data_IF_119089774645
#
_entry.id   IF_119089774645
#
_cell.length_a   1.000
_cell.length_b   1.000
_cell.length_c   1.000
_cell.angle_alpha   90.00
_cell.angle_beta   90.00
_cell.angle_gamma   90.00
#
_symmetry.space_group_name_H-M   'P 1'
#
loop_
_entity.id
_entity.type
_entity.pdbx_description
1 polymer ?
#
# COMPACT_ATOMS: atom_id res chain seq x y z
N UNK A 1 22.83 8.72 5.87
CA UNK A 1 21.95 8.21 5.74
C UNK A 1 21.63 6.31 6.04
N UNK A 2 20.84 6.14 7.03
CA UNK A 2 20.83 4.38 7.39
C UNK A 2 19.70 4.01 6.32
N UNK A 3 20.45 2.70 5.62
CA UNK A 3 19.35 2.04 4.63
C UNK A 3 18.46 1.57 5.76
N UNK A 4 17.20 1.23 5.23
CA UNK A 4 15.87 0.91 5.77
C UNK A 4 16.44 -0.64 5.65
N UNK A 5 15.98 -1.50 7.46
CA UNK A 5 16.53 -2.52 7.17
C UNK A 5 14.60 -3.06 7.65
N UNK A 6 14.14 -4.05 6.89
CA UNK A 6 13.46 -4.64 7.64
C UNK A 6 13.55 -5.63 9.16
N UNK A 7 12.39 -5.06 9.94
CA UNK A 7 12.76 -6.31 10.93
C UNK A 7 12.46 -7.94 11.16
N UNK A 8 13.36 -8.20 12.07
CA UNK A 8 13.48 -9.62 11.80
C UNK A 8 11.93 -10.16 12.62
N UNK A 9 11.44 -11.02 11.81
CA UNK A 9 10.09 -11.54 12.34
C UNK A 9 9.81 -13.41 12.47
N UNK A 10 10.03 -13.43 13.63
CA UNK A 10 9.46 -14.70 14.34
C UNK A 10 8.36 -15.67 12.72
N UNK A 11 8.97 -16.63 12.55
CA UNK A 11 8.36 -17.63 11.52
C UNK A 11 6.73 -17.81 12.71
N UNK A 12 5.79 -17.70 12.17
CA UNK A 12 4.57 -18.88 12.62
C UNK A 12 4.66 -19.89 11.78
N UNK A 13 4.01 -21.01 12.67
CA UNK A 13 3.82 -21.68 12.28
C UNK A 13 2.49 -21.95 12.55
N UNK A 14 1.27 -21.99 11.25
CA UNK A 14 0.44 -22.17 10.85
C UNK A 14 0.12 -24.16 10.45
N UNK A 15 -1.00 -24.26 11.21
CA UNK A 15 -1.50 -25.29 10.97
C UNK A 15 -3.10 -25.82 11.11
N UNK A 16 -3.47 -26.16 9.51
CA UNK A 16 -4.75 -26.67 9.14
C UNK A 16 -5.75 -27.97 10.35
N UNK A 17 -7.14 -28.12 10.30
CA UNK A 17 -7.47 -28.43 11.04
C UNK A 17 -7.26 -30.43 11.47
N UNK A 18 -6.18 -30.57 10.72
CA UNK A 18 -5.34 -31.98 11.18
C UNK A 18 -4.42 -31.91 11.80
N UNK A 19 -3.78 -30.85 11.91
CA UNK A 19 -2.78 -30.45 13.01
C UNK A 19 -1.31 -30.54 11.65
N UNK A 20 -1.38 -30.95 10.39
CA UNK A 20 -0.66 -30.43 9.66
C UNK A 20 -0.21 -29.01 9.39
N UNK A 21 1.12 -28.97 9.00
CA UNK A 21 1.80 -27.85 9.24
C UNK A 21 1.25 -26.96 7.64
N UNK A 22 0.77 -25.96 7.46
CA UNK A 22 0.47 -25.28 6.36
C UNK A 22 1.76 -24.60 5.82
N UNK A 23 1.57 -24.66 4.37
CA UNK A 23 2.89 -23.94 4.08
C UNK A 23 2.80 -22.79 2.83
N UNK A 24 2.18 -22.10 3.51
CA UNK A 24 1.66 -21.02 2.67
C UNK A 24 2.90 -20.51 1.50
N UNK A 25 2.56 -19.93 0.31
CA UNK A 25 3.37 -19.67 -0.74
C UNK A 25 3.43 -21.24 -1.52
N UNK A 26 3.05 -22.23 -1.37
CA UNK A 26 3.05 -23.25 -2.10
C UNK A 26 2.11 -24.18 -1.72
N UNK A 27 0.68 -23.96 -0.97
CA UNK A 27 -0.28 -24.51 -0.99
C UNK A 27 -0.70 -25.17 -2.39
N UNK A 28 -0.64 -24.79 -2.80
CA UNK A 28 -1.42 -25.48 -4.28
C UNK A 28 -0.34 -25.51 -5.35
N UNK A 29 -0.14 -26.77 -6.20
CA UNK A 29 0.73 -27.59 -6.81
C UNK A 29 0.38 -27.05 -8.58
N UNK A 30 -1.14 -26.84 -8.23
CA UNK A 30 -2.14 -26.57 -9.87
C UNK A 30 -2.58 -25.19 -9.25
N UNK A 31 -4.12 -25.26 -9.49
CA UNK A 31 -4.87 -24.14 -9.44
C UNK A 31 -5.63 -24.51 -7.90
N UNK A 32 -5.93 -23.70 -6.72
CA UNK A 32 -6.70 -23.75 -5.84
C UNK A 32 -8.31 -24.46 -5.85
N UNK A 33 -8.47 -25.44 -4.93
CA UNK A 33 -9.77 -25.60 -5.16
C UNK A 33 -10.88 -24.41 -4.80
N UNK A 34 -12.00 -24.46 -5.48
CA UNK A 34 -13.37 -23.48 -5.37
C UNK A 34 -13.57 -23.08 -3.95
N UNK A 35 -13.16 -24.08 -2.33
CA UNK A 35 -13.49 -23.85 -1.57
C UNK A 35 -12.46 -23.21 -0.84
N UNK A 36 -11.41 -23.11 -1.31
CA UNK A 36 -10.56 -22.24 -1.05
C UNK A 36 -11.02 -20.40 -1.32
N UNK A 37 -11.42 -20.33 -2.15
CA UNK A 37 -11.79 -18.77 -2.83
C UNK A 37 -12.70 -18.19 -1.30
N UNK A 38 -12.43 -16.86 -0.97
CA UNK A 38 -13.09 -15.84 -0.42
C UNK A 38 -13.11 -16.97 1.35
N UNK A 39 -12.10 -17.51 1.54
CA UNK A 39 -11.87 -18.64 2.77
C UNK A 39 -10.70 -18.01 3.49
N UNK A 40 -10.07 -17.28 4.52
CA UNK A 40 -9.30 -17.31 5.23
C UNK A 40 -9.03 -17.85 6.36
N UNK A 41 -8.65 -18.93 6.26
CA UNK A 41 -8.41 -19.77 7.56
C UNK A 41 -7.61 -19.18 8.77
N UNK A 42 -6.17 -18.73 8.41
CA UNK A 42 -5.07 -17.76 9.52
C UNK A 42 -5.47 -16.56 8.66
N UNK A 43 -6.16 -15.22 9.20
CA UNK A 43 -5.88 -14.25 9.07
C UNK A 43 -4.51 -13.64 9.57
N UNK A 44 -4.46 -13.89 10.70
CA UNK A 44 -3.00 -13.82 11.56
C UNK A 44 -1.69 -13.86 11.25
N UNK A 45 -2.12 -14.97 9.57
CA UNK A 45 -0.53 -14.73 8.92
C UNK A 45 -0.17 -13.83 8.40
N UNK A 46 -0.74 -12.45 8.25
CA UNK A 46 -0.62 -11.20 7.85
C UNK A 46 -0.32 -10.10 8.66
N UNK A 47 -0.60 -10.59 10.47
CA UNK A 47 0.04 -9.54 11.05
C UNK A 47 1.75 -9.13 11.27
N UNK A 48 2.95 -9.77 10.77
CA UNK A 48 3.73 -9.04 10.55
C UNK A 48 3.71 -7.81 9.66
N UNK A 49 2.56 -7.71 8.81
CA UNK A 49 2.95 -6.24 7.69
C UNK A 49 2.30 -5.15 8.65
N UNK A 50 1.80 -5.35 9.79
CA UNK A 50 2.17 -3.95 10.98
C UNK A 50 2.94 -3.60 11.26
N UNK A 51 4.19 -4.50 11.75
CA UNK A 51 5.60 -4.82 12.08
C UNK A 51 6.57 -3.85 11.10
N UNK A 52 6.56 -4.38 9.58
CA UNK A 52 6.65 -3.62 8.65
C UNK A 52 6.21 -2.52 8.85
N UNK A 53 5.03 -2.46 8.16
CA UNK A 53 4.51 -0.62 8.21
C UNK A 53 4.86 0.21 9.39
N UNK A 54 5.53 -0.22 10.57
CA UNK A 54 5.85 0.45 11.69
C UNK A 54 7.17 1.05 11.42
N UNK A 55 7.83 0.13 11.11
CA UNK A 55 9.39 0.42 10.74
C UNK A 55 10.05 1.16 9.41
N UNK A 56 8.56 1.03 8.61
CA UNK A 56 8.88 1.96 7.35
C UNK A 56 8.55 3.41 7.75
N UNK A 57 7.25 3.70 8.91
CA UNK A 57 7.21 4.87 9.18
C UNK A 57 8.47 5.54 9.51
N UNK A 58 8.93 4.85 10.57
CA UNK A 58 10.04 5.28 11.37
C UNK A 58 11.16 5.46 10.21
N UNK A 59 11.27 4.49 9.52
CA UNK A 59 12.80 4.73 8.68
C UNK A 59 11.98 6.58 7.96
N UNK A 60 11.19 6.70 7.22
CA UNK A 60 10.75 7.79 6.58
C UNK A 60 10.49 9.18 7.90
N UNK A 61 10.43 9.14 8.94
CA UNK A 61 10.64 9.72 10.01
C UNK A 61 12.10 10.46 10.00
N UNK A 62 12.43 9.39 10.17
CA UNK A 62 14.35 10.30 10.50
C UNK A 62 14.54 10.61 9.30
N UNK A 63 14.25 9.53 8.30
CA UNK A 63 14.97 10.25 6.81
C UNK A 63 14.69 11.19 6.08
N UNK A 64 13.79 11.87 5.80
CA UNK A 64 12.82 12.71 5.29
C UNK A 64 12.33 13.59 5.68
N UNK A 65 12.18 15.22 5.14
CA UNK A 65 11.35 16.56 5.56
C UNK A 65 10.04 16.13 5.59
N UNK A 66 9.59 15.61 6.73
CA UNK A 66 8.18 15.53 6.55
C UNK A 66 7.29 15.50 8.23
N UNK A 67 5.99 15.89 7.90
CA UNK A 67 5.19 15.83 9.14
C UNK A 67 4.93 15.11 8.72
N UNK A 68 4.34 14.09 10.45
CA UNK A 68 3.39 13.00 10.77
C UNK A 68 2.43 13.19 11.63
N UNK A 69 0.90 13.00 11.02
CA UNK A 69 0.05 12.85 11.98
C UNK A 69 -0.41 11.90 11.79
N UNK A 70 -0.59 11.30 13.30
CA UNK A 70 -1.55 9.89 13.25
C UNK A 70 -2.79 9.92 13.81
N UNK A 71 -3.99 9.45 13.76
CA UNK A 71 -5.46 9.76 13.96
C UNK A 71 -6.10 8.96 13.45
N UNK A 72 -7.54 8.66 13.50
CA UNK A 72 -8.90 7.96 13.02
C UNK A 72 -9.12 9.03 11.59
N UNK A 73 -9.05 10.45 11.64
CA UNK A 73 -8.73 11.47 10.46
C UNK A 73 -7.72 11.04 9.38
N UNK A 74 -6.61 10.49 9.64
CA UNK A 74 -5.87 10.54 8.65
C UNK A 74 -6.35 9.33 7.28
N UNK A 75 -7.05 8.21 7.98
CA UNK A 75 -8.33 7.29 7.32
C UNK A 75 -8.98 7.60 5.99
N UNK A 76 -9.27 9.25 6.86
CA UNK A 76 -10.48 9.69 5.73
C UNK A 76 -9.09 10.37 4.43
N UNK A 77 -8.42 9.90 4.37
CA UNK A 77 -7.23 10.08 3.05
C UNK A 77 -7.64 9.14 2.02
N UNK A 78 -8.45 7.99 2.68
CA UNK A 78 -8.40 6.62 1.94
C UNK A 78 -9.59 7.01 0.76
N UNK A 79 -9.46 6.49 -0.67
CA UNK A 79 -10.66 6.82 -1.74
C UNK A 79 -11.60 5.87 -1.32
N UNK A 80 -11.23 4.65 -1.09
CA UNK A 80 -12.34 3.87 -0.44
C UNK A 80 -12.01 3.45 1.38
N UNK A 81 -12.68 3.72 2.14
CA UNK A 81 -12.97 4.15 3.46
C UNK A 81 -12.40 2.37 4.03
N UNK A 82 -11.81 2.13 4.22
CA UNK A 82 -11.35 0.40 4.79
C UNK A 82 -12.22 0.63 6.54
N UNK A 83 -13.48 -0.30 6.40
CA UNK A 83 -14.13 -0.26 7.62
C UNK A 83 -13.74 -0.92 9.18
N UNK A 84 -12.59 -1.67 8.63
CA UNK A 84 -11.97 -2.32 10.01
C UNK A 84 -10.92 -1.08 10.27
N UNK A 85 -10.51 0.12 9.91
CA UNK A 85 -9.09 0.90 10.36
C UNK A 85 -9.02 0.89 11.80
N UNK A 86 -7.95 0.15 12.28
CA UNK A 86 -7.89 0.36 13.50
C UNK A 86 -6.51 1.55 14.32
N UNK A 87 -5.94 1.64 13.38
CA UNK A 87 -5.21 2.95 13.29
C UNK A 87 -4.37 3.35 11.68
N UNK A 88 -4.28 4.39 11.31
CA UNK A 88 -3.83 5.29 10.46
C UNK A 88 -2.91 6.52 10.87
N UNK A 89 -1.87 6.29 9.95
CA UNK A 89 -0.83 7.31 10.10
C UNK A 89 -0.65 7.96 8.73
N UNK A 90 -0.57 9.43 8.64
CA UNK A 90 -0.69 10.00 7.46
C UNK A 90 0.99 11.16 7.59
N UNK A 91 1.51 10.74 6.42
CA UNK A 91 2.84 11.61 5.99
C UNK A 91 3.14 11.94 5.29
N UNK A 92 3.45 13.29 5.15
CA UNK A 92 3.29 14.99 4.68
C UNK A 92 4.50 15.05 4.27
N UNK A 93 5.20 15.24 2.94
CA UNK A 93 6.62 16.00 2.66
C UNK A 93 6.37 17.40 2.96
N UNK A 94 7.31 18.06 3.30
CA UNK A 94 6.90 19.55 3.45
C UNK A 94 7.11 20.45 1.31
N UNK A 95 7.28 19.77 1.30
CA UNK A 95 7.35 19.58 -0.24
C UNK A 95 5.79 19.56 -1.10
N UNK A 96 5.56 20.19 -1.53
CA UNK A 96 4.27 19.89 -1.79
C UNK A 96 4.31 19.52 -3.13
N UNK A 97 5.29 19.40 -4.24
CA UNK A 97 5.31 18.45 -4.97
C UNK A 97 5.61 17.02 -5.04
N UNK A 98 5.97 16.18 -3.75
CA UNK A 98 5.95 15.42 -3.42
C UNK A 98 4.78 14.50 -3.14
N UNK A 99 4.59 13.41 -3.59
CA UNK A 99 3.49 12.60 -2.92
C UNK A 99 3.50 12.51 -1.68
N UNK A 100 2.11 12.45 -0.76
CA UNK A 100 1.89 12.12 0.15
C UNK A 100 1.81 10.22 0.89
N UNK A 101 1.87 10.15 1.83
CA UNK A 101 1.57 8.29 1.69
C UNK A 101 1.02 8.49 2.97
N UNK A 102 -0.55 7.69 3.49
CA UNK A 102 -1.20 7.11 4.55
C UNK A 102 -0.83 6.06 4.44
N UNK A 103 -1.01 5.30 5.49
CA UNK A 103 -1.00 3.94 6.44
C UNK A 103 -2.16 4.01 6.69
N UNK A 104 -2.70 2.92 6.62
CA UNK A 104 -4.16 2.66 7.42
C UNK A 104 -4.11 1.28 7.83
N UNK A 105 -3.36 0.79 9.32
CA UNK A 105 -3.99 -0.57 9.74
C UNK A 105 -4.93 -1.07 10.29
N UNK A 106 -5.44 -2.31 9.51
CA UNK A 106 -7.29 -3.11 9.88
C UNK A 106 -6.64 -4.34 10.58
N UNK A 107 -7.93 -4.65 11.27
CA UNK A 107 -8.36 -5.96 11.85
C UNK A 107 -8.07 -6.55 11.32
N UNK A 108 -8.54 -7.20 10.25
CA UNK A 108 -7.48 -8.25 9.55
C UNK A 108 -6.37 -8.11 8.98
N UNK A 109 -5.10 -8.41 9.80
CA UNK A 109 -3.89 -7.84 9.66
C UNK A 109 -3.20 -6.88 8.99
N UNK A 110 -3.61 -6.49 7.89
CA UNK A 110 -3.23 -5.65 6.70
C UNK A 110 -3.02 -4.31 6.95
N UNK A 111 -2.39 -3.87 5.62
CA UNK A 111 -1.71 -2.40 5.46
C UNK A 111 -2.85 -1.91 4.57
N UNK A 112 -3.58 -1.06 4.59
CA UNK A 112 -3.97 0.40 3.24
C UNK A 112 -2.96 1.09 3.23
N UNK A 113 -2.52 1.23 2.12
CA UNK A 113 -2.18 2.26 1.49
C UNK A 113 -2.15 3.59 0.41
N UNK A 114 -2.77 4.58 1.30
CA UNK A 114 -3.23 5.51 0.49
C UNK A 114 -1.74 6.27 -0.29
N UNK A 115 -1.61 6.66 -1.63
CA UNK A 115 -0.43 7.71 -2.37
C UNK A 115 -1.04 8.33 -3.26
N UNK A 116 -0.36 9.78 -2.99
CA UNK A 116 -0.90 10.78 -3.56
C UNK A 116 -1.94 11.90 -3.44
N UNK A 117 -2.95 11.07 -4.47
CA UNK A 117 -3.91 12.32 -4.46
C UNK A 117 -5.27 11.23 -4.63
N UNK A 118 -5.14 9.82 -5.26
CA UNK A 118 -5.81 9.19 -6.08
C UNK A 118 -6.11 7.35 -5.56
N UNK A 119 -4.85 7.12 -5.41
CA UNK A 119 -4.60 5.23 -5.22
C UNK A 119 -4.99 5.36 -3.94
N UNK A 120 -5.51 4.33 -3.48
CA UNK A 120 -5.15 3.18 -2.52
C UNK A 120 -4.77 1.70 -2.98
N UNK A 121 -3.67 1.12 -1.99
CA UNK A 121 -3.19 -0.41 -2.15
C UNK A 121 -3.75 -1.09 -1.19
N UNK A 122 -3.62 -2.20 -1.20
CA UNK A 122 -3.94 -3.05 -0.17
C UNK A 122 -2.93 -4.18 0.30
N UNK A 123 -2.48 -4.78 1.13
CA UNK A 123 -1.46 -5.95 1.44
C UNK A 123 -1.97 -6.50 2.87
N UNK A 124 -2.82 -7.48 2.33
CA UNK A 124 -2.82 -8.43 0.99
C UNK A 124 -3.62 -7.76 0.17
N UNK A 125 -3.58 -7.85 -0.91
CA UNK A 125 -4.77 -7.44 -2.35
C UNK A 125 -5.63 -8.36 -2.09
N UNK A 126 -5.64 -9.57 -1.98
CA UNK A 126 -6.70 -10.95 -1.70
C UNK A 126 -6.32 -11.54 -0.54
N UNK A 127 -6.95 -11.41 0.52
CA UNK A 127 -6.56 -12.41 1.36
C UNK A 127 -6.74 -13.81 1.77
N UNK A 128 -7.40 -14.30 0.75
CA UNK A 128 -8.05 -15.63 0.68
C UNK A 128 -7.12 -16.84 -0.17
N UNK A 129 -7.38 -17.97 0.79
CA UNK A 129 -6.23 -19.19 1.21
C UNK A 129 -5.97 -19.41 -0.62
N UNK A 130 -6.76 -19.15 -1.37
CA UNK A 130 -6.92 -19.60 -3.07
C UNK A 130 -5.25 -18.92 -3.75
N UNK A 131 -5.52 -17.32 -2.99
CA UNK A 131 -4.42 -16.49 -3.83
C UNK A 131 -3.24 -16.83 -2.70
N UNK A 132 -3.17 -17.37 -1.83
CA UNK A 132 -2.06 -18.25 -1.23
C UNK A 132 -0.77 -17.22 -1.01
N UNK A 133 -0.96 -15.81 -0.46
CA UNK A 133 -0.23 -14.99 -0.92
C UNK A 133 0.70 -15.00 0.73
N UNK A 134 2.10 -15.04 0.63
CA UNK A 134 2.99 -14.95 1.85
C UNK A 134 2.67 -13.26 2.48
N UNK A 135 2.93 -13.12 3.85
CA UNK A 135 2.93 -11.74 4.30
C UNK A 135 4.79 -11.30 3.82
N UNK A 136 5.19 -12.02 3.40
CA UNK A 136 6.67 -11.89 3.03
C UNK A 136 6.67 -10.90 2.16
N UNK A 137 5.82 -11.75 0.69
CA UNK A 137 5.87 -11.24 -0.10
C UNK A 137 4.87 -9.42 -0.34
N UNK A 138 3.86 -9.93 0.27
CA UNK A 138 3.38 -8.58 0.24
C UNK A 138 4.17 -7.38 1.44
N UNK A 139 4.80 -7.58 2.16
CA UNK A 139 6.06 -6.46 2.34
C UNK A 139 7.22 -6.53 1.53
N UNK A 140 7.54 -6.91 0.50
CA UNK A 140 7.91 -6.95 -0.08
C UNK A 140 7.67 -5.82 -1.47
N UNK A 141 6.12 -6.27 -1.46
CA UNK A 141 5.62 -5.17 -2.10
C UNK A 141 5.06 -3.62 -1.60
N UNK A 142 4.63 -3.99 -0.61
CA UNK A 142 4.93 -2.67 0.37
C UNK A 142 5.47 -1.68 0.64
N UNK A 143 7.13 -1.76 0.55
CA UNK A 143 8.41 -1.55 0.94
C UNK A 143 8.97 -1.04 -0.77
N UNK A 144 8.50 -1.82 -1.45
CA UNK A 144 9.19 -1.22 -3.07
C UNK A 144 8.20 -0.34 -3.64
N UNK A 145 7.33 -0.85 -2.99
CA UNK A 145 6.05 0.66 -3.21
C UNK A 145 6.29 2.03 -2.87
N UNK A 146 6.36 1.72 -1.52
CA UNK A 146 6.57 2.94 -0.62
C UNK A 146 8.02 3.51 -1.37
N UNK A 147 9.08 3.09 -1.14
CA UNK A 147 10.35 3.39 -1.58
C UNK A 147 10.32 3.87 -3.69
N UNK A 148 9.16 3.19 -3.99
CA UNK A 148 9.11 4.22 -5.68
C UNK A 148 8.47 5.33 -5.23
N UNK A 149 7.49 5.67 -4.03
CA UNK A 149 7.10 6.79 -3.84
C UNK A 149 7.79 7.94 -3.35
N UNK A 150 8.92 7.91 -2.07
CA UNK A 150 9.83 8.43 -1.58
C UNK A 150 10.77 8.46 -2.29
N UNK A 151 11.22 7.95 -3.34
CA UNK A 151 12.49 8.45 -4.38
C UNK A 151 11.85 9.13 -5.81
N UNK A 152 10.55 9.63 -6.13
CA UNK A 152 10.00 10.51 -6.88
C UNK A 152 9.77 9.30 -8.26
N UNK A 153 9.40 8.14 -7.56
CA UNK A 153 9.37 7.29 -8.92
C UNK A 153 7.65 6.75 -9.09
N UNK A 154 7.04 7.06 -8.89
CA UNK A 154 5.57 7.31 -8.54
C UNK A 154 4.75 8.12 -9.67
N UNK A 155 3.84 7.60 -10.20
CA UNK A 155 2.86 9.01 -10.81
C UNK A 155 1.50 8.40 -10.96
N UNK A 156 0.54 9.55 -10.94
CA UNK A 156 -0.67 9.35 -11.10
C UNK A 156 -0.99 10.60 -11.92
N UNK A 157 -2.24 9.96 -13.02
CA UNK A 157 -2.98 10.57 -13.62
C UNK A 157 -4.51 10.76 -14.05
N UNK A 158 -5.49 11.52 -14.41
CA UNK A 158 -6.77 11.72 -14.74
C UNK A 158 -6.91 11.36 -16.06
N UNK A 159 -7.44 10.82 -16.53
CA UNK A 159 -7.32 10.87 -18.32
C UNK A 159 -8.83 10.75 -18.37
N UNK A 160 -9.58 12.09 -18.99
CA UNK A 160 -10.59 12.35 -19.42
C UNK A 160 -11.02 12.28 -21.00
N UNK A 161 -11.81 10.78 -21.25
CA UNK A 161 -12.47 10.51 -22.59
C UNK A 161 -13.72 10.29 -21.96
N UNK A 162 -14.66 9.24 -22.98
CA UNK A 162 -15.75 9.09 -22.77
C UNK A 162 -16.29 8.35 -21.52
N UNK A 163 -14.84 7.37 -20.71
CA UNK A 163 -14.85 7.65 -19.26
C UNK A 163 -13.77 8.24 -18.40
N UNK A 164 -14.08 8.63 -17.34
CA UNK A 164 -13.53 8.74 -16.29
C UNK A 164 -12.07 8.07 -15.74
N UNK A 165 -11.01 8.48 -15.97
CA UNK A 165 -10.17 7.00 -15.45
C UNK A 165 -8.79 7.49 -14.80
N UNK A 166 -8.66 7.05 -13.60
CA UNK A 166 -7.90 7.05 -13.13
C UNK A 166 -6.26 6.30 -13.37
N UNK A 167 -5.17 6.72 -13.33
CA UNK A 167 -4.16 6.02 -13.44
C UNK A 167 -3.01 6.01 -12.41
N UNK A 168 -2.37 5.10 -12.31
CA UNK A 168 -1.25 5.20 -11.18
C UNK A 168 0.13 4.27 -12.31
N UNK A 169 1.26 4.59 -11.74
CA UNK A 169 2.42 4.21 -12.31
C UNK A 169 3.49 4.16 -11.26
N UNK A 170 4.54 2.69 -10.79
CA UNK A 170 5.70 3.03 -10.28
C UNK A 170 6.65 2.55 -11.24
N UNK A 171 7.89 3.29 -11.20
CA UNK A 171 8.75 2.80 -12.25
C UNK A 171 10.08 2.33 -11.16
N UNK A 172 10.74 0.91 -11.38
CA UNK A 172 11.91 0.21 -10.51
C UNK A 172 12.82 0.11 -11.49
N UNK A 173 14.32 -0.21 -10.96
CA UNK A 173 15.74 -0.16 -11.71
C UNK A 173 15.10 -1.55 -12.58
N UNK A 174 14.50 -2.43 -12.54
CA UNK A 174 14.06 -3.39 -13.31
C UNK A 174 12.34 -3.88 -14.03
N UNK A 175 12.04 -2.74 -13.90
CA UNK A 175 10.55 -3.03 -14.80
C UNK A 175 9.62 -1.26 -13.45
N UNK A 176 8.37 -1.98 -14.40
CA UNK A 176 7.47 -0.88 -13.71
C UNK A 176 6.41 -1.41 -13.29
N UNK A 177 5.21 -1.44 -12.55
CA UNK A 177 3.88 -1.56 -12.33
C UNK A 177 2.41 -0.18 -12.68
N UNK A 178 1.65 -0.50 -13.36
CA UNK A 178 0.75 0.47 -13.66
C UNK A 178 -0.36 -0.07 -13.63
N UNK A 179 -1.25 0.47 -13.24
CA UNK A 179 -2.84 0.42 -12.68
C UNK A 179 -4.03 1.14 -13.26
N UNK A 180 -4.81 0.75 -14.37
CA UNK A 180 -6.00 2.08 -14.35
C UNK A 180 -7.36 1.41 -13.83
N UNK A 181 -8.27 2.17 -13.43
CA UNK A 181 -9.29 1.83 -12.48
C UNK A 181 -10.85 3.21 -13.72
N UNK A 182 -11.38 2.83 -13.18
CA UNK A 182 -12.71 3.92 -13.62
C UNK A 182 -12.89 4.86 -12.04
N UNK A 183 -12.95 5.96 -12.42
CA UNK A 183 -13.13 6.66 -11.12
C UNK A 183 -14.26 6.51 -10.73
N UNK A 184 -15.59 5.59 -10.45
CA UNK A 184 -16.44 5.79 -9.57
C UNK A 184 -16.31 4.95 -8.55
N UNK A 185 -17.03 5.90 -7.48
CA UNK A 185 -16.70 5.61 -6.04
C UNK A 185 -15.63 7.08 -5.61
N UNK A 186 -15.05 7.57 -6.22
CA UNK A 186 -14.53 8.99 -6.50
C UNK A 186 -15.28 9.97 -6.05
N UNK A 187 -15.23 11.48 -5.42
CA UNK A 187 -15.95 11.82 -5.02
C UNK A 187 -15.58 13.04 -6.97
N UNK A 188 -16.33 13.84 -7.48
CA UNK A 188 -15.89 14.89 -8.62
C UNK A 188 -15.01 15.35 -8.25
N UNK A 189 -15.39 16.64 -7.15
CA UNK A 189 -14.46 17.41 -6.54
C UNK A 189 -12.99 17.44 -6.43
N UNK A 190 -13.01 16.01 -5.83
CA UNK A 190 -11.35 15.48 -5.83
C UNK A 190 -10.87 15.08 -7.14
N UNK A 191 -11.45 14.62 -8.12
CA UNK A 191 -10.67 14.19 -9.31
C UNK A 191 -10.31 15.46 -9.91
N UNK A 192 -11.41 16.54 -9.90
CA UNK A 192 -11.37 17.93 -10.38
C UNK A 192 -9.74 18.51 -9.91
N UNK A 193 -10.05 18.67 -8.73
CA UNK A 193 -8.36 18.64 -7.48
C UNK A 193 -7.17 18.48 -8.23
N UNK A 194 -7.74 16.57 -7.98
CA UNK A 194 -6.33 16.01 -8.67
C UNK A 194 -5.87 16.40 -9.89
N UNK A 195 -6.53 16.57 -10.96
CA UNK A 195 -6.45 16.66 -12.12
C UNK A 195 -5.68 17.83 -12.16
N UNK A 196 -5.95 18.79 -11.67
CA UNK A 196 -5.46 20.72 -11.34
C UNK A 196 -4.14 20.35 -10.98
N UNK A 197 -3.74 19.63 -10.04
CA UNK A 197 -2.28 19.44 -9.66
C UNK A 197 -1.45 18.88 -10.44
N UNK A 198 -1.86 17.29 -10.68
CA UNK A 198 -1.39 16.70 -11.89
C UNK A 198 -0.83 17.12 -12.78
N UNK A 199 -1.66 17.96 -13.86
CA UNK A 199 -1.91 18.71 -14.91
C UNK A 199 -0.32 19.28 -14.95
N UNK A 200 -0.22 19.75 -13.85
CA UNK A 200 1.45 20.54 -13.20
C UNK A 200 2.57 19.54 -12.69
N UNK A 201 2.43 18.51 -12.88
CA UNK A 201 3.47 17.75 -12.54
C UNK A 201 3.60 16.39 -13.88
N UNK A 202 4.21 16.84 -15.33
CA UNK A 202 4.01 16.14 -16.07
C UNK A 202 4.98 15.02 -16.03
N UNK A 203 6.15 14.92 -15.36
CA UNK A 203 6.69 13.77 -14.74
C UNK A 203 6.42 13.06 -13.71
N UNK A 204 5.00 13.11 -12.94
CA UNK A 204 4.93 12.52 -11.47
C UNK A 204 5.70 13.52 -10.03
N UNK A 205 5.38 12.53 -9.38
CA UNK A 205 5.61 13.01 -8.13
C UNK A 205 6.94 13.01 -7.45
N UNK A 206 7.42 14.20 -7.24
CA UNK A 206 8.77 14.81 -6.94
C UNK A 206 9.62 13.18 -5.89
N UNK A 207 10.92 13.62 -5.50
CA UNK A 207 11.49 12.86 -4.12
C UNK A 207 11.49 13.32 -3.25
N UNK A 208 10.95 13.01 -1.96
CA UNK A 208 10.70 13.63 -0.97
C UNK A 208 12.33 14.26 -0.49
N UNK A 209 11.85 15.46 -0.10
CA UNK A 209 13.45 16.26 0.53
C UNK A 209 14.06 15.36 1.96
N UNK A 210 15.64 14.97 1.75
CA UNK A 210 15.91 14.56 3.23
C UNK A 210 15.81 15.58 4.25
N UNK A 211 16.12 15.10 5.36
CA UNK A 211 16.05 15.71 6.79
C UNK A 211 17.16 16.32 7.13
N UNK A 212 17.15 17.48 7.47
CA UNK A 212 18.33 18.51 7.45
C UNK A 212 19.22 18.25 8.64
#
# INVERSE_FOLDING_TARGET
MTSYVRPTIDEQVFRDSDGRRIDYGNLWADSPPESAYSVTEHPERYAPLHTVADALIEHIRVTYDVEIDEGPEAAAELVRPHRDATRAVRIRPNDSTCATLTFVFTSYPGIGMHAGLLHDFYFPSCGCDACDSTWQEEADLLERQVFAVVTGNYREKVERGNRLWVEHSFTYPGGGNSGKSGAGGIPAARIDAADRILSALPGGWAAWPPRP
#
